data_IF_189207772742
#
_entry.id   IF_189207772742
#
_cell.length_a   1.000
_cell.length_b   1.000
_cell.length_c   1.000
_cell.angle_alpha   90.00
_cell.angle_beta   90.00
_cell.angle_gamma   90.00
#
_symmetry.space_group_name_H-M   'P 1'
#
loop_
_entity.id
_entity.type
_entity.pdbx_description
1 polymer ?
#
# COMPACT_ATOMS: atom_id res chain seq x y z
N UNK A 1 12.37 -1.66 -18.23
CA UNK A 1 10.75 -0.62 -18.36
C UNK A 1 10.87 0.37 -17.41
N UNK A 2 11.51 1.91 -17.76
CA UNK A 2 11.93 2.76 -16.66
C UNK A 2 10.62 3.17 -15.85
N UNK A 3 9.97 2.85 -15.10
CA UNK A 3 8.61 3.73 -13.93
C UNK A 3 9.28 5.22 -13.90
N UNK A 4 9.04 6.56 -15.00
CA UNK A 4 9.26 7.57 -14.40
C UNK A 4 8.10 7.75 -13.33
N UNK A 5 8.58 8.20 -11.96
CA UNK A 5 8.09 7.86 -11.01
C UNK A 5 8.71 9.22 -10.32
N UNK A 6 9.66 10.39 -10.61
CA UNK A 6 10.23 10.62 -10.60
C UNK A 6 10.31 11.61 -8.49
N UNK A 7 8.87 11.41 -8.13
CA UNK A 7 8.26 12.13 -6.65
C UNK A 7 7.97 11.58 -6.15
N UNK A 8 7.84 10.08 -5.77
CA UNK A 8 7.67 9.44 -5.00
C UNK A 8 8.99 8.66 -3.90
N UNK A 9 8.90 9.72 -2.46
CA UNK A 9 9.42 9.29 -1.65
C UNK A 9 9.03 8.41 -0.20
N UNK A 10 9.89 7.82 0.46
CA UNK A 10 9.60 6.76 1.68
C UNK A 10 10.14 7.57 2.47
N UNK A 11 9.85 7.67 3.97
CA UNK A 11 10.34 8.43 5.27
C UNK A 11 11.22 7.02 5.80
N UNK A 12 11.91 6.79 6.34
CA UNK A 12 13.21 5.61 6.72
C UNK A 12 13.01 5.29 8.04
N UNK A 13 12.25 6.71 8.82
CA UNK A 13 11.47 6.48 10.30
C UNK A 13 10.41 5.52 10.40
N UNK A 14 8.99 6.46 9.54
CA UNK A 14 7.99 5.38 9.98
C UNK A 14 7.11 4.90 8.77
N UNK A 15 7.84 4.91 7.45
CA UNK A 15 7.75 3.81 6.08
C UNK A 15 6.54 4.60 5.22
N UNK A 16 6.03 5.84 5.53
CA UNK A 16 5.40 6.69 5.11
C UNK A 16 5.68 7.06 3.98
N UNK A 17 4.55 6.76 2.69
CA UNK A 17 5.17 6.78 1.56
C UNK A 17 4.11 8.68 0.85
N UNK A 18 5.27 9.45 0.72
CA UNK A 18 5.07 10.65 -0.12
C UNK A 18 5.02 10.39 -1.50
N UNK A 19 3.81 11.37 -2.11
CA UNK A 19 3.95 11.42 -3.59
C UNK A 19 3.75 12.59 -4.10
N UNK A 20 4.53 13.09 -5.27
CA UNK A 20 4.05 14.45 -5.75
C UNK A 20 4.80 15.44 -5.19
N UNK A 21 5.69 15.40 -3.77
CA UNK A 21 6.20 15.85 -3.22
C UNK A 21 7.21 15.74 -2.13
N UNK A 22 7.93 16.54 -1.71
CA UNK A 22 8.95 15.71 -0.59
C UNK A 22 8.79 16.88 0.89
N UNK A 23 8.10 16.70 1.86
CA UNK A 23 7.97 17.59 2.81
C UNK A 23 9.30 18.00 3.29
N UNK A 24 9.17 19.54 4.37
CA UNK A 24 10.03 19.71 5.25
C UNK A 24 10.09 18.60 6.12
N UNK A 25 9.31 17.87 6.37
CA UNK A 25 8.79 17.01 8.15
C UNK A 25 7.31 16.13 7.35
N UNK A 26 7.73 15.10 8.15
CA UNK A 26 6.90 14.18 7.85
C UNK A 26 5.43 14.29 8.43
N UNK A 27 4.59 14.07 7.59
CA UNK A 27 2.94 14.85 8.15
C UNK A 27 2.89 13.21 9.33
N UNK A 28 3.07 11.81 8.73
CA UNK A 28 2.75 11.23 10.09
C UNK A 28 3.60 11.21 11.31
N UNK A 29 5.42 11.10 11.28
CA UNK A 29 5.83 10.93 12.29
C UNK A 29 7.14 12.46 12.56
N UNK A 30 6.84 13.82 11.70
CA UNK A 30 7.46 14.53 12.29
C UNK A 30 8.79 14.50 11.84
N UNK A 31 9.55 13.73 11.37
CA UNK A 31 10.94 13.18 11.00
C UNK A 31 11.37 14.47 10.03
N UNK A 32 12.67 14.90 10.14
CA UNK A 32 13.12 15.61 8.91
C UNK A 32 13.35 15.30 7.55
N UNK A 33 13.15 15.95 6.63
CA UNK A 33 13.16 15.99 5.28
C UNK A 33 14.76 14.79 4.86
N UNK A 34 15.23 15.10 5.40
CA UNK A 34 16.68 14.02 5.29
C UNK A 34 16.96 12.71 5.52
N UNK A 35 15.42 12.39 6.66
CA UNK A 35 15.62 10.86 6.60
C UNK A 35 13.95 10.69 5.42
N UNK A 36 14.20 11.03 4.56
CA UNK A 36 13.24 10.70 3.02
C UNK A 36 14.51 10.34 2.10
N UNK A 37 14.19 8.68 1.42
CA UNK A 37 14.51 7.97 0.04
C UNK A 37 13.39 8.45 -0.96
N UNK A 38 14.28 8.38 -1.89
CA UNK A 38 13.63 8.21 -3.43
C UNK A 38 13.12 6.64 -3.11
N UNK A 39 11.42 6.55 -3.85
CA UNK A 39 10.80 5.11 -3.69
C UNK A 39 11.74 4.61 -4.69
N UNK A 40 12.79 4.62 -5.79
CA UNK A 40 13.84 4.03 -6.22
C UNK A 40 15.26 3.31 -5.36
N UNK A 41 15.13 4.24 -4.26
CA UNK A 41 16.42 4.13 -3.25
C UNK A 41 15.87 2.55 -2.40
N UNK A 42 14.40 3.21 -2.06
CA UNK A 42 13.47 2.31 -1.25
C UNK A 42 13.95 0.69 -2.18
N UNK A 43 13.47 0.59 -2.90
CA UNK A 43 12.90 -1.10 -3.81
C UNK A 43 14.67 -1.43 -3.64
N UNK A 44 15.65 -1.07 -4.24
CA UNK A 44 16.73 -1.86 -4.33
C UNK A 44 17.44 -2.15 -2.85
N UNK A 45 17.42 -1.91 -1.72
CA UNK A 45 17.13 -2.03 -0.29
C UNK A 45 16.35 -2.40 0.67
N UNK A 46 15.59 -2.93 0.21
CA UNK A 46 13.93 -3.04 0.47
C UNK A 46 13.39 -4.20 0.03
N UNK A 47 13.51 -5.58 -0.16
CA UNK A 47 13.02 -6.81 -0.67
C UNK A 47 11.55 -7.30 0.11
N UNK A 48 10.36 -7.56 -0.73
CA UNK A 48 9.30 -7.89 -0.18
C UNK A 48 9.39 -9.29 0.19
N UNK A 49 9.22 -9.48 1.55
CA UNK A 49 9.20 -10.87 2.20
C UNK A 49 7.86 -11.54 2.20
N UNK A 50 7.87 -12.88 1.82
CA UNK A 50 6.80 -13.64 1.61
C UNK A 50 6.38 -14.44 2.99
N UNK A 51 5.52 -14.49 3.30
CA UNK A 51 5.30 -15.62 4.54
C UNK A 51 3.53 -16.23 4.30
N UNK A 52 3.47 -17.33 4.44
CA UNK A 52 2.54 -18.33 3.85
C UNK A 52 1.80 -18.02 5.57
N UNK A 53 0.28 -17.76 5.48
CA UNK A 53 -0.69 -17.46 6.70
C UNK A 53 -1.34 -18.68 6.02
N UNK A 54 -2.04 -19.39 5.24
CA UNK A 54 -2.96 -19.92 5.05
C UNK A 54 -2.71 -20.78 3.00
N UNK A 55 -3.46 -22.21 2.61
CA UNK A 55 -3.31 -22.03 1.36
C UNK A 55 -3.36 -20.56 0.50
N UNK A 56 -4.00 -19.86 0.74
CA UNK A 56 -5.09 -18.69 0.16
C UNK A 56 -4.12 -17.38 0.39
N UNK A 57 -4.18 -17.63 1.74
CA UNK A 57 -3.45 -15.96 2.19
C UNK A 57 -2.10 -15.68 2.33
N UNK A 58 -0.96 -15.06 2.09
CA UNK A 58 0.22 -14.87 2.10
C UNK A 58 0.25 -13.21 2.85
N UNK A 59 1.16 -13.36 4.00
CA UNK A 59 1.31 -11.88 4.14
C UNK A 59 2.87 -11.22 3.80
N UNK A 60 2.91 -9.91 3.16
CA UNK A 60 3.59 -9.25 2.57
C UNK A 60 4.32 -8.10 3.68
N UNK A 61 5.78 -8.25 3.75
CA UNK A 61 6.56 -6.95 4.73
C UNK A 61 7.59 -6.93 4.32
N UNK A 62 8.09 -5.08 3.69
CA UNK A 62 9.26 -5.16 4.08
C UNK A 62 10.23 -5.57 4.82
N UNK A 63 11.20 -5.90 3.73
CA UNK A 63 12.29 -6.73 4.48
C UNK A 63 13.95 -5.94 3.82
N UNK A 64 15.06 -5.27 4.66
CA UNK A 64 14.72 -5.24 6.08
C UNK A 64 13.87 -4.37 6.55
N UNK A 65 13.69 -4.56 8.08
CA UNK A 65 12.19 -3.62 8.36
C UNK A 65 12.33 -1.84 8.31
N UNK A 66 11.10 -1.34 7.20
CA UNK A 66 11.46 0.17 6.92
C UNK A 66 10.21 0.76 8.20
N UNK A 67 11.27 1.34 9.30
CA UNK A 67 10.38 2.13 10.06
C UNK A 67 9.45 1.18 11.01
N UNK A 68 7.65 1.73 10.83
CA UNK A 68 6.82 0.72 11.24
C UNK A 68 6.34 0.62 10.30
N UNK A 69 6.77 -0.25 9.54
CA UNK A 69 6.34 -1.30 8.37
C UNK A 69 5.59 -2.13 8.93
N UNK A 70 3.88 -1.88 8.27
CA UNK A 70 2.94 -2.81 8.53
C UNK A 70 2.51 -3.85 7.56
N UNK A 71 1.66 -4.81 8.03
CA UNK A 71 1.67 -5.87 7.20
C UNK A 71 0.91 -5.79 6.47
N UNK A 72 0.82 -6.03 5.11
CA UNK A 72 -0.22 -6.57 3.94
C UNK A 72 -0.35 -7.43 3.72
N UNK A 73 -1.38 -8.26 2.66
CA UNK A 73 -1.62 -9.65 2.78
C UNK A 73 -2.26 -9.61 0.86
N UNK A 74 -1.78 -10.82 0.47
CA UNK A 74 -2.26 -11.31 -0.66
C UNK A 74 -3.43 -12.68 -0.56
N UNK A 75 -4.35 -12.41 -0.83
CA UNK A 75 -5.46 -13.41 -1.05
C UNK A 75 -5.66 -13.73 -2.26
N UNK A 76 -5.68 -14.65 -2.27
CA UNK A 76 -5.99 -15.25 -3.71
C UNK A 76 -7.44 -16.33 -3.65
N UNK A 77 -8.02 -16.05 -4.90
CA UNK A 77 -9.46 -16.63 -4.72
C UNK A 77 -10.01 -16.86 -6.40
N UNK A 78 -10.63 -17.95 -6.38
CA UNK A 78 -11.46 -17.70 -7.78
C UNK A 78 -10.27 -17.18 -8.88
N UNK A 79 -9.01 -17.79 -8.72
CA UNK A 79 -7.92 -17.17 -10.09
C UNK A 79 -7.95 -15.76 -9.62
N UNK A 80 -8.16 -14.73 -8.81
CA UNK A 80 -7.89 -13.78 -8.45
C UNK A 80 -7.03 -13.57 -7.47
N UNK A 81 -5.93 -12.71 -7.15
CA UNK A 81 -5.31 -11.91 -6.64
C UNK A 81 -5.66 -10.78 -6.09
N UNK A 82 -6.56 -10.22 -4.65
CA UNK A 82 -6.43 -9.25 -3.80
C UNK A 82 -5.47 -9.20 -2.95
N UNK A 83 -5.42 -7.98 -2.93
CA UNK A 83 -3.81 -7.57 -2.28
C UNK A 83 -4.71 -6.52 -0.95
N UNK A 84 -4.61 -6.87 -0.04
CA UNK A 84 -5.11 -5.89 1.42
C UNK A 84 -4.10 -5.35 1.21
N UNK A 85 -3.85 -3.81 1.69
CA UNK A 85 -3.00 -2.68 2.43
C UNK A 85 -1.66 -2.67 0.94
N UNK A 86 -0.69 -2.52 1.48
CA UNK A 86 0.27 -2.35 0.54
C UNK A 86 1.92 -1.68 0.90
N UNK A 87 2.50 -3.04 0.42
CA UNK A 87 4.00 -2.91 1.20
C UNK A 87 4.16 -1.49 1.14
N UNK A 88 5.44 -1.11 2.26
CA UNK A 88 6.11 0.15 1.64
C UNK A 88 7.33 0.39 0.69
N UNK A 89 7.63 -0.78 0.29
CA UNK A 89 8.89 -1.06 -0.72
C UNK A 89 8.00 -1.66 -2.19
N UNK A 90 8.74 -1.24 -3.00
CA UNK A 90 7.97 -1.86 -4.48
C UNK A 90 9.09 -2.76 -4.82
N UNK A 91 8.96 -3.95 -4.69
CA UNK A 91 9.46 -5.20 -5.31
C UNK A 91 8.75 -5.58 -6.83
N UNK A 92 8.78 -5.97 -7.77
CA UNK A 92 8.73 -6.71 -9.32
C UNK A 92 8.30 -8.06 -8.75
N UNK A 93 9.05 -9.08 -8.08
CA UNK A 93 9.77 -10.01 -7.98
C UNK A 93 7.92 -10.80 -7.22
N UNK A 94 7.25 -10.05 -6.06
CA UNK A 94 5.77 -10.27 -5.86
C UNK A 94 5.18 -11.07 -6.54
N UNK A 95 3.95 -12.13 -6.56
CA UNK A 95 2.93 -12.12 -7.80
C UNK A 95 2.05 -10.93 -8.22
N UNK A 96 1.79 -10.71 -9.15
CA UNK A 96 1.05 -9.66 -9.68
C UNK A 96 -0.10 -9.57 -9.01
N UNK A 97 -1.18 -8.70 -8.41
CA UNK A 97 -2.39 -8.49 -8.08
C UNK A 97 -3.56 -7.43 -8.65
N UNK A 98 -4.69 -8.35 -8.91
CA UNK A 98 -5.85 -7.43 -9.64
C UNK A 98 -6.13 -6.06 -9.27
N UNK A 99 -5.84 -6.62 -7.67
CA UNK A 99 -6.36 -5.13 -6.77
C UNK A 99 -5.81 -5.02 -5.88
N UNK A 100 -5.29 -3.70 -5.07
CA UNK A 100 -5.24 -3.27 -3.83
C UNK A 100 -6.13 -2.69 -3.37
N UNK A 101 -7.07 -3.36 -1.86
CA UNK A 101 -7.91 -2.56 -1.15
C UNK A 101 -7.56 -2.55 -0.03
N UNK A 102 -7.28 -0.65 0.19
CA UNK A 102 -6.64 -0.07 1.62
C UNK A 102 -8.12 -0.66 2.65
N UNK A 103 -7.80 -1.01 3.83
CA UNK A 103 -8.44 -0.96 4.93
C UNK A 103 -8.54 0.13 5.76
N UNK A 104 -7.12 1.57 5.00
CA UNK A 104 -7.55 2.82 5.52
C UNK A 104 -6.57 3.81 4.89
N UNK A 105 -6.27 5.14 5.22
CA UNK A 105 -5.82 6.34 4.11
C UNK A 105 -4.15 6.14 4.95
N UNK A 106 -3.85 5.36 6.06
CA UNK A 106 -2.38 6.04 6.72
C UNK A 106 -1.18 5.77 6.11
N UNK A 107 -1.47 4.49 5.28
CA UNK A 107 -0.32 3.58 4.76
C UNK A 107 -0.68 2.94 4.04
N UNK A 108 -0.55 3.97 2.23
CA UNK A 108 -1.11 3.76 1.30
C UNK A 108 0.29 3.55 0.24
N UNK A 109 1.60 3.13 1.44
CA UNK A 109 2.29 2.17 0.48
C UNK A 109 3.09 2.55 -0.73
N UNK A 110 4.16 1.84 -1.44
CA UNK A 110 4.18 1.88 -2.67
C UNK A 110 2.95 1.17 -4.12
N UNK A 111 1.93 1.80 -3.61
CA UNK A 111 0.76 1.22 -4.32
C UNK A 111 0.57 1.76 -5.40
N UNK A 112 1.11 3.22 -5.87
CA UNK A 112 1.25 3.95 -7.20
C UNK A 112 2.25 3.08 -7.95
N UNK A 113 3.14 2.51 -7.35
CA UNK A 113 4.07 1.76 -8.54
C UNK A 113 3.64 0.19 -8.69
N UNK A 114 3.28 -0.17 -7.56
CA UNK A 114 2.41 -1.44 -8.10
C UNK A 114 1.47 -2.00 -9.34
N UNK A 115 0.58 -0.52 -8.81
CA UNK A 115 -0.60 -0.62 -9.61
C UNK A 115 -0.22 -0.07 -11.51
N UNK A 116 0.56 0.69 -11.16
CA UNK A 116 1.40 1.19 -12.40
C UNK A 116 2.60 -0.25 -12.98
N UNK A 117 2.81 -0.95 -12.63
CA UNK A 117 3.64 -1.98 -12.96
C UNK A 117 2.55 -3.02 -13.44
N UNK A 118 1.74 -3.64 -12.21
CA UNK A 118 0.47 -4.91 -12.72
C UNK A 118 -0.89 -4.41 -13.26
N UNK A 119 -0.72 -3.26 -13.62
CA UNK A 119 -2.29 -2.80 -13.79
C UNK A 119 -3.37 -2.63 -12.82
N UNK A 120 -2.53 -2.88 -11.68
CA UNK A 120 -3.84 -3.17 -10.50
C UNK A 120 -4.88 -2.17 -10.51
N UNK A 121 -5.68 -2.32 -9.87
CA UNK A 121 -7.32 -1.48 -9.72
C UNK A 121 -6.57 -0.80 -8.14
N UNK A 122 -6.83 0.11 -7.23
CA UNK A 122 -7.35 0.24 -6.46
C UNK A 122 -8.13 0.52 -5.39
N UNK A 123 -8.68 0.17 -4.51
CA UNK A 123 -9.82 0.49 -3.74
C UNK A 123 -9.56 0.71 -2.57
N UNK A 124 -10.54 1.81 -1.88
CA UNK A 124 -10.38 2.75 -0.40
C UNK A 124 -11.64 2.80 -0.42
N UNK A 125 -12.26 3.08 1.27
CA UNK A 125 -13.40 3.88 1.49
C UNK A 125 -13.41 4.94 0.94
N UNK A 126 -14.63 5.69 0.61
CA UNK A 126 -14.70 6.93 0.19
C UNK A 126 -14.30 8.20 1.06
N UNK A 127 -14.60 8.17 2.35
CA UNK A 127 -14.04 8.83 3.25
C UNK A 127 -12.51 9.14 3.46
N UNK A 128 -12.06 8.01 3.02
CA UNK A 128 -10.24 7.78 3.16
C UNK A 128 -9.71 8.63 2.56
N UNK A 129 -10.67 8.50 0.65
CA UNK A 129 -9.93 8.63 -0.02
C UNK A 129 -9.87 10.07 -0.45
N UNK A 130 -11.17 11.13 0.15
CA UNK A 130 -11.31 12.35 0.38
C UNK A 130 -9.98 12.87 1.28
N UNK A 131 -9.28 12.19 1.69
CA UNK A 131 -8.75 12.84 3.04
C UNK A 131 -7.61 13.48 2.12
N UNK A 132 -6.74 15.19 2.87
CA UNK A 132 -5.68 15.60 2.16
C UNK A 132 -4.09 14.79 1.96
N UNK A 133 -4.08 13.69 2.69
CA UNK A 133 -3.34 12.67 2.69
C UNK A 133 -2.86 11.86 1.36
N UNK A 134 -4.17 11.59 0.52
CA UNK A 134 -4.14 10.92 -0.14
C UNK A 134 -4.28 11.84 -1.51
N UNK A 135 -3.80 12.95 -1.31
CA UNK A 135 -4.00 13.81 -2.82
C UNK A 135 -2.63 13.53 -3.66
N UNK A 136 -1.69 12.28 -3.09
CA UNK A 136 -0.58 12.00 -4.57
C UNK A 136 -1.26 10.52 -5.05
N UNK A 137 -2.22 9.77 -4.33
CA UNK A 137 -2.32 8.51 -4.89
C UNK A 137 -3.78 8.45 -5.31
N UNK A 138 -3.99 7.40 -5.94
CA UNK A 138 -5.01 7.48 -7.30
C UNK A 138 -6.03 6.22 -7.16
N UNK A 139 -7.40 6.38 -6.82
CA UNK A 139 -8.26 5.60 -6.78
C UNK A 139 -8.90 4.72 -7.54
N UNK A 140 -9.18 3.63 -8.23
CA UNK A 140 -9.97 3.09 -9.39
C UNK A 140 -11.53 3.30 -9.07
N UNK A 141 -11.87 2.38 -7.60
CA UNK A 141 -12.95 2.51 -6.90
C UNK A 141 -13.23 2.98 -5.42
N UNK A 142 -14.06 3.05 -5.29
CA UNK A 142 -14.41 3.43 -3.65
C UNK A 142 -15.60 2.59 -3.46
N UNK A 143 -15.76 2.61 -1.76
CA UNK A 143 -16.68 1.87 -1.45
C UNK A 143 -17.42 2.55 -0.01
N UNK A 144 -18.28 2.88 0.05
CA UNK A 144 -19.13 2.95 1.42
C UNK A 144 -19.82 1.98 2.79
N UNK A 145 -19.91 1.14 2.45
CA UNK A 145 -20.04 0.06 3.21
C UNK A 145 -19.50 -0.83 3.44
N UNK A 146 -20.06 -1.61 4.07
CA UNK A 146 -19.60 -3.23 4.39
C UNK A 146 -19.25 -3.87 2.83
N UNK A 147 -18.99 -4.98 2.17
CA UNK A 147 -19.01 -5.49 1.23
C UNK A 147 -18.46 -6.92 0.96
N UNK A 148 -19.14 -8.01 0.03
CA UNK A 148 -18.15 -8.93 -0.47
C UNK A 148 -18.04 -8.86 -1.42
N UNK A 149 -16.72 -9.72 -1.82
CA UNK A 149 -16.40 -10.04 -3.42
C UNK A 149 -15.57 -11.10 -3.39
N UNK A 150 -15.47 -11.90 -4.39
CA UNK A 150 -15.07 -12.79 -4.41
C UNK A 150 -14.60 -13.79 -3.08
N UNK A 151 -15.47 -14.02 -2.52
CA UNK A 151 -15.71 -14.81 -1.13
C UNK A 151 -15.07 -13.84 -0.11
N UNK A 152 -14.33 -12.62 0.15
CA UNK A 152 -13.72 -12.00 0.42
C UNK A 152 -14.80 -10.99 1.49
N UNK A 153 -14.64 -11.27 2.67
CA UNK A 153 -15.84 -10.39 3.33
C UNK A 153 -14.83 -9.01 4.13
N UNK A 154 -15.46 -7.98 3.62
CA UNK A 154 -14.71 -6.63 4.23
C UNK A 154 -15.87 -5.86 5.13
N UNK A 155 -15.60 -5.84 6.10
CA UNK A 155 -16.48 -4.82 7.12
C UNK A 155 -16.16 -3.72 7.43
N UNK A 156 -17.01 -2.59 6.91
CA UNK A 156 -16.49 -1.37 7.50
C UNK A 156 -16.69 -1.00 9.17
N UNK A 157 -16.20 -0.84 9.92
CA UNK A 157 -16.13 -0.22 11.18
C UNK A 157 -15.77 1.21 11.80
N UNK A 158 -17.11 1.59 12.73
CA UNK A 158 -16.45 3.37 12.18
C UNK A 158 -15.51 3.69 12.85
N UNK A 159 -14.82 4.28 12.70
CA UNK A 159 -13.28 4.88 12.25
C UNK A 159 -12.13 4.92 11.38
N UNK A 160 -12.87 5.40 10.18
CA UNK A 160 -11.63 5.11 9.43
C UNK A 160 -11.04 3.59 8.85
N UNK A 161 -11.53 2.81 9.24
CA UNK A 161 -10.85 1.11 9.30
C UNK A 161 -11.48 0.39 8.52
N UNK A 162 -11.34 -0.74 7.85
CA UNK A 162 -12.10 -1.98 6.85
C UNK A 162 -11.09 -2.88 7.73
N UNK A 163 -12.19 -4.12 8.39
CA UNK A 163 -11.44 -5.62 8.42
C UNK A 163 -12.33 -6.05 7.34
N UNK A 164 -10.70 -6.85 6.87
CA UNK A 164 -11.26 -8.14 5.66
C UNK A 164 -10.80 -9.40 6.59
N UNK A 165 -11.86 -10.77 6.52
CA UNK A 165 -12.22 -11.46 6.79
C UNK A 165 -11.78 -12.72 5.56
#
# INVERSE_FOLDING_TARGET
>A
MTINLKEQYVCTVCSYNMVGYLPERCPFCNAPKDKFITAEKCSRGYDVQETPVTDSVTRLSSVPKLGIEHASYQINKDNKIHQIDCPSSFDTSIKPMDEIIFTHFHFLGASNLYRKYFSSKVSIHQSDSDFKLCRGFSFDNTFQTSFIKNGIEAVHIDLLCCQVF
#
